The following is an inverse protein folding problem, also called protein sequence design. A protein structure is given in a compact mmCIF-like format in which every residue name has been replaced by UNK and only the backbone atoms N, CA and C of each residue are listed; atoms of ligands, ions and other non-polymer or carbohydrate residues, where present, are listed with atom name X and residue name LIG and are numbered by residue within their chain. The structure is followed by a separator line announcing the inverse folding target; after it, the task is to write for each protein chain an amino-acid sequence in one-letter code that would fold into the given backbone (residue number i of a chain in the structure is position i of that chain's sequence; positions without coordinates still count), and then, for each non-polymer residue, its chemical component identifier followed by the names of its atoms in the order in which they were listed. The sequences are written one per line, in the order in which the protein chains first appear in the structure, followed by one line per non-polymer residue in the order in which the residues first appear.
data_IF_077688185756
#
_entry.id   IF_077688185756
#
_cell.length_a   1.000
_cell.length_b   1.000
_cell.length_c   1.000
_cell.angle_alpha   90.00
_cell.angle_beta   90.00
_cell.angle_gamma   90.00
#
_symmetry.space_group_name_H-M   'P 1'
#
loop_
_entity.id
_entity.type
_entity.pdbx_description
1 polymer ?
#
# COMPACT_ATOMS: atom_id res chain seq x y z
N UNK A 1 -10.03 -36.01 -26.25
CA UNK A 1 -9.52 -35.80 -24.54
C UNK A 1 -9.96 -34.10 -24.61
N UNK A 2 -10.97 -33.83 -23.99
CA UNK A 2 -11.94 -32.80 -23.41
C UNK A 2 -11.35 -32.16 -22.46
N UNK A 3 -10.77 -30.97 -22.99
CA UNK A 3 -9.71 -29.74 -22.01
C UNK A 3 -10.75 -28.96 -21.54
N UNK A 4 -11.50 -29.43 -20.11
CA UNK A 4 -12.05 -28.37 -19.39
C UNK A 4 -11.49 -27.48 -18.73
N UNK A 5 -12.00 -26.23 -18.98
CA UNK A 5 -11.32 -24.76 -18.69
C UNK A 5 -11.86 -24.79 -16.87
N UNK A 6 -10.72 -24.37 -16.56
CA UNK A 6 -10.95 -24.29 -15.01
C UNK A 6 -11.45 -22.77 -14.84
N UNK A 7 -12.26 -22.50 -14.05
CA UNK A 7 -13.08 -21.23 -13.75
C UNK A 7 -11.94 -20.56 -12.57
N UNK A 8 -11.21 -19.63 -13.31
CA UNK A 8 -10.27 -18.90 -12.41
C UNK A 8 -10.82 -18.12 -11.30
N UNK A 9 -10.81 -18.24 -10.14
CA UNK A 9 -11.36 -17.82 -8.98
C UNK A 9 -10.91 -15.94 -9.08
N UNK A 10 -11.90 -15.13 -9.33
CA UNK A 10 -11.87 -14.01 -9.32
C UNK A 10 -11.32 -13.25 -7.84
N UNK A 11 -10.19 -12.82 -7.43
CA UNK A 11 -10.44 -12.46 -5.87
C UNK A 11 -11.18 -11.72 -5.60
N UNK A 12 -11.89 -11.56 -4.49
CA UNK A 12 -12.80 -10.47 -4.16
C UNK A 12 -11.97 -9.24 -4.24
N UNK A 13 -12.63 -8.21 -3.88
CA UNK A 13 -11.81 -6.24 -4.42
C UNK A 13 -11.82 -6.13 -2.57
N UNK A 14 -10.28 -6.28 -1.90
CA UNK A 14 -10.48 -6.07 -0.93
C UNK A 14 -10.57 -4.45 -0.76
N UNK A 15 -11.45 -4.61 1.11
CA UNK A 15 -11.87 -3.58 1.07
C UNK A 15 -11.22 -2.06 1.50
N UNK A 16 -11.00 -1.35 0.40
CA UNK A 16 -10.07 -0.19 0.72
C UNK A 16 -10.86 0.61 1.41
N UNK A 17 -10.13 0.84 3.39
CA UNK A 17 -10.51 1.83 4.35
C UNK A 17 -9.55 3.24 3.85
N UNK A 18 -10.41 4.07 3.58
CA UNK A 18 -9.42 5.47 3.42
C UNK A 18 -9.80 5.80 4.70
N UNK A 19 -8.51 6.53 5.49
CA UNK A 19 -8.66 7.29 6.31
C UNK A 19 -7.86 8.31 6.08
N UNK A 20 -7.99 10.01 6.47
CA UNK A 20 -7.28 11.15 6.51
C UNK A 20 -7.16 11.33 7.88
N UNK A 21 -5.44 12.15 7.84
CA UNK A 21 -4.24 12.05 8.77
C UNK A 21 -3.89 13.29 8.45
N UNK A 22 -4.11 13.93 9.36
CA UNK A 22 -3.55 15.26 9.53
C UNK A 22 -1.72 15.43 10.10
N UNK A 23 -1.07 15.79 9.23
CA UNK A 23 0.19 15.40 9.75
C UNK A 23 0.92 16.80 9.31
N UNK A 24 2.02 17.10 10.69
CA UNK A 24 2.83 18.19 10.12
C UNK A 24 3.57 18.96 9.22
N UNK A 25 3.80 20.19 8.34
CA UNK A 25 4.18 20.25 7.35
C UNK A 25 5.78 19.77 6.87
N UNK A 26 6.45 19.83 7.99
CA UNK A 26 7.64 19.23 7.82
C UNK A 26 7.72 17.60 8.27
N UNK A 27 7.17 17.46 8.51
CA UNK A 27 6.75 15.40 8.09
C UNK A 27 6.50 15.35 7.23
N UNK A 28 5.57 15.96 6.10
CA UNK A 28 4.69 15.66 5.13
C UNK A 28 6.00 15.87 4.40
N UNK A 29 6.66 17.05 3.92
CA UNK A 29 7.72 17.56 3.08
C UNK A 29 8.67 16.27 3.23
N UNK A 30 9.24 15.91 4.61
CA UNK A 30 9.98 14.74 4.43
C UNK A 30 9.73 13.65 3.95
N UNK A 31 8.39 13.11 4.24
CA UNK A 31 7.78 11.95 3.30
C UNK A 31 8.12 12.29 1.62
N UNK A 32 8.04 13.44 1.47
CA UNK A 32 7.55 13.75 -0.12
C UNK A 32 9.14 13.50 -0.65
N UNK A 33 10.10 14.18 0.11
CA UNK A 33 11.28 13.60 -0.51
C UNK A 33 11.80 12.60 -0.53
N UNK A 34 11.75 11.73 0.36
CA UNK A 34 11.71 10.35 0.94
C UNK A 34 11.45 9.55 -0.58
N UNK A 35 10.16 9.46 -0.61
CA UNK A 35 9.32 9.25 -1.92
C UNK A 35 10.09 9.11 -3.50
N UNK A 36 10.09 10.34 -3.60
CA UNK A 36 10.99 10.57 -4.72
C UNK A 36 12.99 10.24 -4.56
N UNK A 37 13.02 10.00 -3.62
CA UNK A 37 14.50 9.11 -3.36
C UNK A 37 14.48 8.01 -3.59
N UNK A 38 13.18 7.18 -3.28
CA UNK A 38 13.25 5.95 -3.32
C UNK A 38 12.61 5.19 -4.48
N UNK A 39 11.69 6.42 -5.05
CA UNK A 39 10.95 6.25 -6.63
C UNK A 39 9.92 5.05 -6.63
N UNK A 40 9.48 5.99 -5.24
CA UNK A 40 8.21 5.02 -4.73
C UNK A 40 6.79 6.31 -4.54
N UNK A 41 6.00 6.08 -4.28
CA UNK A 41 4.89 7.10 -3.76
C UNK A 41 4.80 7.42 -2.12
N UNK A 42 4.46 8.58 -1.88
CA UNK A 42 4.00 8.51 -0.15
C UNK A 42 2.93 7.56 0.13
N UNK A 43 1.88 7.13 -0.59
CA UNK A 43 1.31 6.01 0.06
C UNK A 43 1.64 4.60 0.25
N UNK A 44 2.90 4.20 -0.01
CA UNK A 44 3.64 3.44 -0.37
C UNK A 44 4.50 2.75 0.69
N UNK A 45 5.26 4.45 1.25
CA UNK A 45 5.88 4.60 2.61
C UNK A 45 5.24 4.77 3.34
N UNK A 46 4.20 5.00 3.33
CA UNK A 46 2.82 5.15 4.61
C UNK A 46 2.58 3.52 4.78
N UNK A 47 2.20 3.06 4.00
CA UNK A 47 1.67 1.77 4.10
C UNK A 47 3.12 0.70 5.07
N UNK A 48 4.34 0.93 4.12
CA UNK A 48 5.32 0.06 4.49
C UNK A 48 5.50 0.53 6.32
N UNK A 49 5.56 1.62 6.38
CA UNK A 49 5.68 2.21 7.89
C UNK A 49 4.67 1.73 8.67
N UNK A 50 3.17 1.84 8.30
CA UNK A 50 1.97 1.05 9.05
C UNK A 50 2.19 -0.40 8.96
N UNK A 51 2.75 -1.34 8.25
CA UNK A 51 3.49 -2.77 8.53
C UNK A 51 4.34 -3.15 9.82
N UNK A 52 4.96 -2.05 9.53
CA UNK A 52 6.23 -1.90 10.08
C UNK A 52 5.98 -1.85 12.11
N UNK A 53 5.17 -0.74 11.97
CA UNK A 53 4.56 -1.20 13.20
C UNK A 53 3.67 -1.56 13.34
N UNK A 54 2.83 -2.19 12.69
CA UNK A 54 2.35 -3.68 13.19
C UNK A 54 2.81 -4.70 13.05
N UNK A 55 4.13 -4.76 13.52
CA UNK A 55 4.45 -6.08 13.05
C UNK A 55 3.99 -6.97 12.19
N UNK A 56 3.60 -6.82 10.94
CA UNK A 56 3.05 -7.21 9.36
C UNK A 56 4.16 -7.45 8.70
N UNK A 57 4.78 -8.54 8.48
CA UNK A 57 5.27 -9.00 6.90
C UNK A 57 4.73 -7.93 5.87
N UNK A 58 5.75 -7.22 5.28
CA UNK A 58 4.96 -6.62 3.89
C UNK A 58 5.44 -7.67 2.62
#
# INVERSE_FOLDING_TARGET
MTRTPVPQAVAAPETEKRVNVALPASTHRALKIRAATEGCSVQDLADRAIQEFLGRPS
#
